data_IF_461260348292
#
_entry.id   IF_461260348292
#
_cell.length_a   1.000
_cell.length_b   1.000
_cell.length_c   1.000
_cell.angle_alpha   90.00
_cell.angle_beta   90.00
_cell.angle_gamma   90.00
#
_symmetry.space_group_name_H-M   'P 1'
#
loop_
_entity.id
_entity.type
_entity.pdbx_description
1 polymer ?
#
# COMPACT_ATOMS: atom_id res chain seq x y z
N UNK A 1 -16.77 -5.62 21.09
CA UNK A 1 -16.59 -4.31 21.52
C UNK A 1 -16.24 -4.23 22.84
N UNK A 2 -15.10 -2.51 22.68
CA UNK A 2 -14.38 -2.09 23.80
C UNK A 2 -14.87 -1.18 24.28
N UNK A 3 -15.96 -0.92 24.38
CA UNK A 3 -16.67 -0.27 24.80
C UNK A 3 -17.01 0.07 26.36
N UNK A 4 -16.77 1.44 26.75
CA UNK A 4 -16.55 2.09 28.19
C UNK A 4 -15.13 1.99 28.26
N UNK A 5 -14.32 1.65 27.61
CA UNK A 5 -12.61 1.62 28.01
C UNK A 5 -12.07 2.84 26.90
N UNK A 6 -10.92 3.63 27.15
CA UNK A 6 -10.28 4.22 26.48
C UNK A 6 -9.14 3.70 26.74
N UNK A 7 -8.58 4.53 25.35
CA UNK A 7 -7.45 4.00 24.75
C UNK A 7 -6.08 4.33 25.15
N UNK A 8 -5.43 3.70 25.68
CA UNK A 8 -3.53 4.44 26.64
C UNK A 8 -3.08 4.84 26.02
N UNK A 9 -2.75 6.28 25.58
CA UNK A 9 -2.23 7.10 24.16
C UNK A 9 -1.11 6.62 24.64
N UNK A 10 -0.48 7.33 26.22
CA UNK A 10 0.43 6.61 26.54
C UNK A 10 1.53 5.69 25.99
N UNK A 11 0.77 4.49 26.20
CA UNK A 11 1.22 2.98 25.82
C UNK A 11 1.48 3.12 24.42
N UNK A 12 0.59 3.63 23.50
CA UNK A 12 0.68 3.43 21.86
C UNK A 12 1.74 4.28 21.32
N UNK A 13 2.05 5.46 22.24
CA UNK A 13 3.11 6.02 21.77
C UNK A 13 4.34 5.47 22.02
N UNK A 14 4.92 4.66 23.05
CA UNK A 14 5.92 3.57 23.50
C UNK A 14 6.17 2.50 22.41
N UNK A 15 4.98 2.28 22.32
CA UNK A 15 4.49 1.03 21.66
C UNK A 15 5.09 0.89 19.86
N UNK A 16 4.55 2.38 19.18
CA UNK A 16 5.28 2.79 18.10
C UNK A 16 6.67 3.24 17.89
N UNK A 17 6.65 4.32 19.05
CA UNK A 17 8.19 4.75 19.42
C UNK A 17 9.23 3.64 19.33
N UNK A 18 9.24 2.59 19.92
CA UNK A 18 10.34 0.84 19.89
C UNK A 18 9.72 0.28 18.79
N UNK A 19 8.90 0.61 18.01
CA UNK A 19 8.94 -0.24 16.21
C UNK A 19 9.46 0.65 15.39
N UNK A 20 10.24 -0.66 14.79
CA UNK A 20 10.86 -0.41 13.22
C UNK A 20 10.38 -0.45 12.45
N UNK A 21 8.99 -1.12 12.12
CA UNK A 21 8.41 -1.16 11.22
C UNK A 21 7.25 -1.54 11.63
N UNK A 22 5.50 -0.85 10.70
CA UNK A 22 4.57 -1.35 11.24
C UNK A 22 4.56 -1.91 9.88
N UNK A 23 3.32 -3.18 10.24
CA UNK A 23 2.63 -4.04 9.14
C UNK A 23 1.07 -3.91 9.79
N UNK A 24 0.44 -4.03 8.37
CA UNK A 24 -1.18 -4.38 8.67
C UNK A 24 -1.47 -4.95 7.49
N UNK A 25 -2.60 -5.69 7.33
CA UNK A 25 -2.92 -6.13 5.59
C UNK A 25 -4.21 -4.95 5.58
N UNK A 26 -3.94 -4.65 4.21
CA UNK A 26 -4.21 -3.25 4.03
C UNK A 26 -4.22 -2.13 4.46
N UNK A 27 -2.95 -1.87 4.48
CA UNK A 27 -2.29 -0.53 5.42
C UNK A 27 -2.59 0.37 5.14
N UNK A 28 -2.96 1.14 4.04
CA UNK A 28 -3.74 2.29 3.35
C UNK A 28 -4.94 2.53 4.34
N UNK A 29 -5.74 1.79 4.83
CA UNK A 29 -6.64 1.42 5.63
C UNK A 29 -6.40 1.98 7.16
N UNK A 30 -5.45 1.26 7.16
CA UNK A 30 -5.47 1.63 9.07
C UNK A 30 -4.55 2.41 8.98
N UNK A 31 -3.79 3.04 8.22
CA UNK A 31 -2.63 4.43 8.49
C UNK A 31 -3.12 5.26 8.69
N UNK A 32 -4.36 5.39 6.75
CA UNK A 32 -4.76 6.70 7.09
C UNK A 32 -5.78 7.12 9.02
N UNK A 33 -6.05 6.26 9.23
CA UNK A 33 -7.33 5.91 10.63
C UNK A 33 -6.02 6.27 11.75
N UNK A 34 -5.26 5.84 11.79
CA UNK A 34 -4.19 5.95 13.19
C UNK A 34 -3.46 6.95 13.04
N UNK A 35 -2.96 7.79 12.04
CA UNK A 35 -2.13 8.91 11.77
C UNK A 35 -3.21 10.01 12.27
N UNK A 36 -4.35 10.00 11.60
CA UNK A 36 -5.33 10.97 12.59
C UNK A 36 -5.66 10.90 13.72
N UNK A 37 -5.56 10.21 14.58
CA UNK A 37 -5.87 10.16 15.71
C UNK A 37 -4.48 10.05 16.90
N UNK A 38 -3.33 9.83 15.91
CA UNK A 38 -1.72 9.87 16.61
C UNK A 38 -0.69 9.99 15.82
N UNK A 39 -0.08 11.29 16.03
CA UNK A 39 0.69 11.61 14.67
C UNK A 39 1.88 10.98 14.21
N UNK A 40 2.33 10.44 15.59
CA UNK A 40 3.29 9.47 16.40
C UNK A 40 3.84 8.04 15.07
N UNK A 41 3.06 7.95 14.52
CA UNK A 41 2.48 6.72 13.52
C UNK A 41 2.70 7.60 11.96
N UNK A 42 3.05 8.48 11.49
CA UNK A 42 3.11 9.41 10.46
C UNK A 42 5.08 9.09 10.44
N UNK A 43 5.42 8.89 11.62
CA UNK A 43 7.10 9.23 11.42
C UNK A 43 7.88 7.49 11.34
N UNK A 44 6.52 6.71 11.22
CA UNK A 44 6.99 5.11 10.95
C UNK A 44 7.02 4.42 9.77
N UNK A 45 8.03 3.81 9.42
CA UNK A 45 7.84 3.13 7.85
C UNK A 45 6.99 2.30 8.21
N UNK A 46 5.85 1.77 7.05
CA UNK A 46 4.98 1.13 6.88
C UNK A 46 5.42 -0.16 5.90
N UNK A 47 4.60 -1.27 6.13
CA UNK A 47 4.72 -2.67 5.32
C UNK A 47 3.42 -3.14 5.08
N UNK A 48 3.17 -3.44 4.18
CA UNK A 48 1.62 -4.24 3.48
C UNK A 48 1.40 -5.44 3.22
N UNK A 49 0.96 -6.14 3.97
CA UNK A 49 1.34 -7.91 3.75
C UNK A 49 -0.12 -7.79 2.39
N UNK A 50 -1.05 -7.14 2.16
CA UNK A 50 -1.91 -7.02 0.90
C UNK A 50 -1.26 -6.38 -0.76
N UNK A 51 -0.81 -5.21 -0.46
CA UNK A 51 -0.07 -4.69 -1.75
C UNK A 51 1.62 -5.18 -1.58
N UNK A 52 2.06 -5.85 -1.05
CA UNK A 52 3.55 -5.88 -1.46
C UNK A 52 3.92 -6.91 -2.15
N UNK A 53 2.30 -8.30 -1.91
CA UNK A 53 3.22 -9.20 -2.28
C UNK A 53 1.95 -9.39 -3.93
N UNK A 54 2.75 -9.98 -4.95
CA UNK A 54 1.61 -10.36 -6.27
C UNK A 54 1.14 -11.84 -5.61
N UNK A 55 -0.34 -11.87 -5.35
CA UNK A 55 -0.59 -13.10 -4.57
C UNK A 55 -1.18 -13.80 -5.74
N UNK A 56 -1.55 -13.50 -7.22
CA UNK A 56 -2.21 -13.91 -8.14
C UNK A 56 -0.78 -14.70 -8.82
N UNK A 57 0.50 -14.53 -9.12
CA UNK A 57 1.81 -14.92 -9.39
C UNK A 57 1.94 -16.14 -8.42
N UNK A 58 2.14 -15.64 -6.93
CA UNK A 58 2.42 -16.69 -5.95
C UNK A 58 0.99 -17.93 -6.21
N UNK A 59 0.15 -18.01 -7.14
CA UNK A 59 -1.15 -18.77 -6.92
C UNK A 59 -2.37 -18.52 -6.18
N UNK A 60 -2.53 -17.62 -5.44
CA UNK A 60 -3.78 -17.44 -5.09
C UNK A 60 -4.79 -16.71 -5.94
N UNK A 61 -5.24 -16.79 -5.94
CA UNK A 61 -6.54 -16.04 -6.89
C UNK A 61 -7.40 -15.03 -6.22
N UNK A 62 -6.88 -14.70 -4.69
CA UNK A 62 -7.32 -12.98 -4.01
C UNK A 62 -6.50 -13.32 -2.90
N UNK A 63 -6.10 -11.94 -2.65
CA UNK A 63 -5.22 -11.15 -1.44
C UNK A 63 -6.05 -10.85 0.06
N UNK A 64 -7.34 -11.65 0.19
CA UNK A 64 -8.17 -11.00 1.34
C UNK A 64 -7.87 -12.58 2.41
N UNK A 65 -7.42 -11.51 3.38
CA UNK A 65 -6.91 -12.41 4.58
C UNK A 65 -7.23 -13.64 5.26
N UNK A 66 -8.77 -13.67 5.38
CA UNK A 66 -9.45 -14.44 5.49
C UNK A 66 -9.21 -16.15 4.30
N UNK A 67 -9.42 -15.20 3.27
CA UNK A 67 -9.13 -16.07 2.29
C UNK A 67 -7.11 -16.49 1.81
N UNK A 68 -6.87 -16.20 2.57
CA UNK A 68 -5.20 -16.68 2.62
C UNK A 68 -4.92 -17.33 3.99
N UNK A 69 -5.54 -17.21 4.83
CA UNK A 69 -5.38 -17.94 6.00
C UNK A 69 -6.18 -19.34 5.44
N UNK A 70 -7.40 -19.30 4.56
CA UNK A 70 -7.77 -20.42 4.88
C UNK A 70 -6.86 -21.46 3.99
N UNK A 71 -6.06 -20.67 2.79
CA UNK A 71 -5.25 -21.55 1.97
C UNK A 71 -4.01 -21.86 2.78
N UNK A 72 -3.46 -20.95 3.96
CA UNK A 72 -2.23 -21.87 4.48
C UNK A 72 -2.77 -23.12 5.60
N UNK A 73 -4.00 -23.20 5.88
CA UNK A 73 -4.55 -23.74 6.64
C UNK A 73 -4.82 -23.61 7.73
N UNK A 74 -5.39 -22.39 8.40
CA UNK A 74 -5.89 -21.83 9.67
C UNK A 74 -7.18 -21.12 9.40
N UNK A 75 -7.81 -20.92 10.57
CA UNK A 75 -8.98 -20.35 9.83
C UNK A 75 -9.06 -19.28 11.59
N UNK A 76 -9.51 -17.92 11.21
CA UNK A 76 -9.94 -17.21 12.60
C UNK A 76 -11.17 -16.40 12.26
N UNK A 77 -11.97 -16.12 13.61
CA UNK A 77 -12.63 -15.23 13.36
C UNK A 77 -12.84 -14.11 13.26
N UNK A 78 -12.74 -13.42 12.05
CA UNK A 78 -12.21 -12.21 12.06
C UNK A 78 -12.82 -10.90 12.40
N UNK A 79 -13.43 -9.89 11.95
CA UNK A 79 -13.71 -8.81 12.09
C UNK A 79 -13.69 -8.27 13.58
N UNK A 80 -12.80 -8.57 14.41
CA UNK A 80 -12.16 -8.13 15.71
C UNK A 80 -10.75 -7.54 15.55
N UNK A 81 -10.28 -6.23 15.71
CA UNK A 81 -9.13 -5.91 15.74
C UNK A 81 -8.07 -6.95 16.34
N UNK A 82 -7.85 -7.27 17.41
CA UNK A 82 -6.87 -8.22 17.73
C UNK A 82 -6.57 -9.46 16.57
N UNK A 83 -7.90 -10.19 16.47
CA UNK A 83 -8.00 -11.20 15.63
C UNK A 83 -7.59 -10.88 14.11
N UNK A 84 -7.68 -9.96 13.52
CA UNK A 84 -7.08 -9.32 12.41
C UNK A 84 -5.93 -9.55 12.43
N UNK A 85 -4.94 -8.89 13.75
CA UNK A 85 -3.75 -8.48 14.11
C UNK A 85 -3.11 -9.78 14.34
N UNK A 86 -3.56 -10.57 14.83
CA UNK A 86 -3.11 -12.53 15.06
C UNK A 86 -2.95 -13.21 13.85
N UNK A 87 -4.07 -12.79 12.50
CA UNK A 87 -4.02 -13.63 11.65
C UNK A 87 -3.07 -12.41 10.49
N UNK A 88 -3.01 -12.02 10.72
CA UNK A 88 -1.85 -11.10 9.95
C UNK A 88 -0.37 -10.99 10.41
N UNK A 89 -0.01 -11.44 11.56
CA UNK A 89 1.42 -12.45 12.15
C UNK A 89 1.41 -13.40 11.70
N UNK A 90 0.06 -14.08 11.64
CA UNK A 90 0.55 -15.81 11.16
C UNK A 90 0.47 -15.76 10.00
N UNK A 91 0.30 -14.93 8.86
CA UNK A 91 0.23 -14.91 7.85
C UNK A 91 1.89 -14.32 7.58
N UNK A 92 2.20 -13.36 8.00
CA UNK A 92 3.62 -13.00 8.06
C UNK A 92 5.06 -14.28 8.27
N UNK A 93 4.65 -14.91 8.83
CA UNK A 93 5.17 -16.42 9.35
C UNK A 93 5.24 -17.20 8.26
N UNK A 94 4.71 -17.21 7.04
CA UNK A 94 4.26 -18.16 6.13
C UNK A 94 5.31 -18.41 4.78
N UNK A 95 5.74 -19.18 4.74
CA UNK A 95 6.13 -19.55 3.47
C UNK A 95 5.67 -19.42 1.84
N UNK A 96 5.61 -18.61 1.10
CA UNK A 96 5.04 -18.28 -0.14
C UNK A 96 5.50 -19.99 -1.21
N UNK A 97 4.08 -20.41 -1.85
CA UNK A 97 4.23 -21.29 -2.72
C UNK A 97 5.29 -21.43 -3.43
N UNK A 98 5.11 -20.27 -4.60
CA UNK A 98 6.02 -20.60 -5.49
C UNK A 98 7.43 -19.65 -5.30
N UNK A 99 7.55 -18.21 -4.88
CA UNK A 99 8.74 -18.35 -4.59
C UNK A 99 9.53 -18.89 -3.35
N UNK A 100 9.28 -19.83 -2.46
CA UNK A 100 9.75 -19.94 -1.85
C UNK A 100 10.43 -19.09 -0.52
N UNK A 101 9.71 -18.32 -0.51
CA UNK A 101 10.08 -17.39 0.32
C UNK A 101 9.55 -16.72 1.66
N UNK A 102 9.92 -16.00 2.60
CA UNK A 102 8.80 -16.09 3.73
C UNK A 102 7.88 -14.65 3.12
N UNK A 103 6.81 -14.54 3.71
CA UNK A 103 6.19 -13.38 3.76
C UNK A 103 6.88 -12.40 4.03
N UNK A 104 6.82 -12.18 5.23
CA UNK A 104 7.74 -11.32 6.37
C UNK A 104 8.98 -10.37 5.40
N UNK A 105 9.75 -11.40 4.83
CA UNK A 105 10.86 -11.02 3.98
C UNK A 105 10.55 -10.73 2.63
N UNK A 106 9.09 -10.60 1.86
CA UNK A 106 8.88 -10.28 0.51
C UNK A 106 8.96 -8.79 1.29
N UNK A 107 7.57 -8.60 2.07
CA UNK A 107 7.04 -7.49 2.55
C UNK A 107 7.69 -6.43 2.97
N UNK A 108 8.38 -7.03 3.89
CA UNK A 108 9.72 -5.99 4.63
C UNK A 108 10.92 -5.13 3.42
N UNK A 109 11.46 -6.14 2.01
CA UNK A 109 11.84 -5.91 1.01
C UNK A 109 11.28 -4.71 0.61
N UNK A 110 9.83 -5.09 0.16
CA UNK A 110 8.93 -4.15 -0.77
C UNK A 110 8.92 -2.61 0.04
N UNK A 111 8.51 -2.59 1.22
CA UNK A 111 8.32 -1.41 2.03
C UNK A 111 9.72 -0.73 1.31
N UNK A 112 10.53 -1.38 1.75
CA UNK A 112 12.39 -0.58 1.69
C UNK A 112 12.47 -0.01 0.24
N UNK A 113 12.03 -0.62 -0.36
CA UNK A 113 12.16 -0.35 -2.14
C UNK A 113 11.95 1.47 -2.32
N UNK A 114 12.75 1.79 -2.94
CA UNK A 114 12.23 3.31 -3.78
C UNK A 114 11.46 3.03 -4.76
N UNK A 115 10.29 3.77 -4.65
CA UNK A 115 9.65 3.54 -6.34
C UNK A 115 9.24 5.04 -5.67
N UNK A 116 8.12 5.63 -7.35
CA UNK A 116 7.87 6.77 -7.50
C UNK A 116 6.50 6.94 -7.98
N UNK A 117 5.39 7.55 -7.11
CA UNK A 117 4.17 7.87 -7.98
C UNK A 117 4.12 8.83 -8.70
N UNK A 118 3.44 8.46 -9.63
CA UNK A 118 3.70 9.29 -11.25
C UNK A 118 1.78 9.52 -11.86
N UNK A 119 2.00 10.54 -12.19
CA UNK A 119 0.60 11.35 -12.24
C UNK A 119 0.50 11.50 -13.48
N UNK A 120 -0.32 11.33 -14.84
CA UNK A 120 -0.39 11.07 -15.71
C UNK A 120 -1.62 12.02 -15.91
N UNK A 121 -1.52 13.55 -15.37
CA UNK A 121 -2.72 14.72 -15.37
C UNK A 121 -3.11 15.18 -17.16
N UNK A 122 -4.03 15.87 -17.09
CA UNK A 122 -4.33 15.98 -18.58
C UNK A 122 -4.31 15.36 -19.43
N UNK A 123 -4.29 13.58 -19.01
CA UNK A 123 -4.35 12.59 -20.37
C UNK A 123 -5.75 12.44 -20.50
N UNK A 124 -5.37 12.35 -22.16
CA UNK A 124 -6.57 12.12 -23.31
C UNK A 124 -7.20 10.90 -22.79
N UNK A 125 -8.66 11.71 -22.66
CA UNK A 125 -10.01 10.68 -22.27
C UNK A 125 -9.83 9.25 -23.04
N UNK A 126 -9.48 9.45 -24.34
CA UNK A 126 -9.09 8.03 -25.44
C UNK A 126 -8.34 7.36 -25.06
N UNK A 127 -7.20 7.33 -24.04
CA UNK A 127 -6.22 6.71 -23.69
C UNK A 127 -6.42 6.10 -22.09
N UNK A 128 -7.76 6.34 -21.74
CA UNK A 128 -8.41 5.71 -20.22
C UNK A 128 -7.75 4.11 -20.58
N UNK A 129 -8.26 3.41 -21.50
CA UNK A 129 -7.82 2.00 -21.58
C UNK A 129 -6.66 1.61 -21.62
N UNK A 130 -5.82 2.64 -22.79
CA UNK A 130 -4.28 1.98 -22.30
C UNK A 130 -3.81 2.31 -21.26
N UNK A 131 -3.85 3.51 -20.33
CA UNK A 131 -3.23 3.62 -18.84
C UNK A 131 -3.91 2.00 -18.43
N UNK A 132 -4.77 2.12 -18.04
CA UNK A 132 -5.45 0.92 -17.18
C UNK A 132 -5.21 -0.31 -17.65
N UNK A 133 -4.69 -0.42 -18.84
CA UNK A 133 -3.78 -1.54 -19.20
C UNK A 133 -2.27 -2.03 -19.17
N UNK A 134 -2.07 -0.59 -18.35
CA UNK A 134 -0.54 -0.20 -18.36
C UNK A 134 -0.24 -0.33 -16.48
N UNK A 135 -1.22 -0.61 -16.08
CA UNK A 135 -1.75 -0.49 -14.47
C UNK A 135 -1.93 0.90 -13.75
N UNK A 136 -2.08 1.80 -14.64
CA UNK A 136 -2.97 3.07 -13.58
C UNK A 136 -4.11 2.65 -13.06
N UNK A 137 -4.65 3.61 -11.82
CA UNK A 137 -5.21 3.62 -11.15
C UNK A 137 -5.99 5.22 -11.60
N UNK A 138 -7.60 5.49 -11.63
CA UNK A 138 -8.06 6.65 -11.49
C UNK A 138 -8.10 7.19 -10.45
N UNK A 139 -7.83 8.09 -9.53
CA UNK A 139 -8.32 9.15 -8.42
C UNK A 139 -9.15 10.09 -8.92
N UNK A 140 -10.19 10.13 -7.70
CA UNK A 140 -11.76 11.02 -8.82
C UNK A 140 -11.36 12.18 -8.00
N UNK A 141 -12.62 13.05 -8.72
CA UNK A 141 -12.63 14.39 -7.94
C UNK A 141 -13.13 14.07 -6.60
N UNK A 142 -12.50 15.35 -6.01
CA UNK A 142 -12.70 15.91 -4.61
C UNK A 142 -11.76 15.34 -3.54
N UNK A 143 -10.99 14.33 -4.04
CA UNK A 143 -9.68 14.04 -3.44
C UNK A 143 -8.91 15.07 -3.44
N UNK A 144 -7.44 15.37 -2.67
CA UNK A 144 -6.13 16.24 -3.53
C UNK A 144 -5.64 15.85 -4.03
N UNK A 145 -4.91 16.41 -5.32
CA UNK A 145 -4.59 15.80 -6.53
C UNK A 145 -5.61 14.98 -7.43
N UNK A 146 -6.53 15.43 -6.94
CA UNK A 146 -7.53 14.14 -8.04
C UNK A 146 -7.74 14.28 -9.25
N UNK A 147 -8.80 13.74 -10.05
CA UNK A 147 -8.95 13.51 -11.32
C UNK A 147 -7.72 13.20 -12.38
N UNK A 148 -7.08 12.33 -11.82
CA UNK A 148 -5.67 12.12 -12.40
C UNK A 148 -4.97 10.70 -12.49
N UNK A 149 -4.59 10.32 -13.66
CA UNK A 149 -4.17 8.33 -13.67
C UNK A 149 -3.15 8.38 -12.99
N UNK A 150 -2.52 7.57 -12.16
CA UNK A 150 -1.61 7.40 -11.58
C UNK A 150 -1.19 5.95 -11.43
N UNK A 151 0.17 5.78 -11.56
CA UNK A 151 0.48 4.49 -10.89
C UNK A 151 1.96 4.97 -9.19
N UNK A 152 2.23 3.56 -9.34
CA UNK A 152 3.72 3.56 -8.58
C UNK A 152 4.56 2.44 -9.13
N UNK A 153 5.84 2.79 -9.44
CA UNK A 153 7.07 2.28 -10.36
C UNK A 153 8.26 2.51 -9.60
N UNK A 154 9.07 1.25 -9.75
CA UNK A 154 9.97 1.91 -9.44
C UNK A 154 11.35 2.66 -10.62
N UNK A 155 11.34 2.84 -11.73
CA UNK A 155 11.73 3.47 -12.50
C UNK A 155 11.25 4.50 -13.23
N UNK A 156 10.98 5.86 -13.06
CA UNK A 156 10.42 6.76 -13.13
C UNK A 156 10.30 7.43 -14.41
N UNK A 157 11.98 7.25 -15.07
CA UNK A 157 12.45 7.97 -16.29
C UNK A 157 11.96 6.89 -17.67
N UNK A 158 11.65 5.70 -17.09
CA UNK A 158 11.26 4.83 -18.54
C UNK A 158 9.23 4.87 -18.41
N UNK A 159 8.94 5.37 -17.11
CA UNK A 159 7.56 5.47 -17.07
C UNK A 159 7.17 6.94 -17.58
N UNK A 160 7.63 7.80 -17.51
CA UNK A 160 7.81 8.97 -18.04
C UNK A 160 7.80 9.26 -19.52
N UNK A 161 9.03 8.73 -20.15
CA UNK A 161 9.61 8.32 -21.46
C UNK A 161 8.13 7.27 -22.13
N UNK A 162 7.47 6.63 -21.42
CA UNK A 162 5.92 5.42 -22.46
C UNK A 162 5.22 6.51 -22.13
N UNK A 163 4.92 8.23 -21.12
CA UNK A 163 3.58 8.33 -21.45
C UNK A 163 3.89 9.34 -22.27
N UNK A 164 5.29 10.17 -22.67
CA UNK A 164 5.32 11.16 -23.80
C UNK A 164 5.28 10.01 -24.69
N UNK A 165 5.68 9.23 -25.21
CA UNK A 165 6.04 8.75 -26.36
C UNK A 165 4.21 8.33 -26.99
N UNK A 166 3.58 7.49 -25.73
CA UNK A 166 2.10 6.39 -26.00
C UNK A 166 0.82 7.33 -25.67
N UNK A 167 0.56 8.12 -24.48
CA UNK A 167 0.08 9.03 -24.04
C UNK A 167 0.19 10.68 -24.78
N UNK A 168 0.92 11.07 -24.36
CA UNK A 168 0.89 12.83 -24.53
C UNK A 168 1.27 13.10 -26.11
N UNK A 169 2.78 12.17 -26.71
CA UNK A 169 3.26 12.19 -27.93
C UNK A 169 3.61 13.17 -28.23
N UNK A 170 4.17 14.26 -27.03
CA UNK A 170 4.90 15.82 -26.76
C UNK A 170 5.68 15.11 -25.51
N UNK A 171 6.68 16.24 -25.02
CA UNK A 171 6.86 16.28 -23.61
C UNK A 171 6.29 17.11 -22.98
N UNK A 172 5.98 16.82 -21.51
CA UNK A 172 5.14 17.57 -20.83
C UNK A 172 5.88 17.24 -19.09
N UNK A 173 5.54 18.09 -18.38
CA UNK A 173 6.29 18.12 -17.11
C UNK A 173 5.58 16.96 -16.52
N UNK A 174 5.41 15.89 -15.92
CA UNK A 174 4.80 14.91 -15.08
C UNK A 174 5.35 14.74 -14.15
N UNK A 175 3.77 15.18 -12.89
CA UNK A 175 4.02 15.33 -11.52
C UNK A 175 4.81 13.82 -10.74
N UNK A 176 5.36 13.69 -10.17
CA UNK A 176 6.52 12.66 -9.49
C UNK A 176 6.44 12.93 -8.20
N UNK A 177 5.98 12.07 -7.48
CA UNK A 177 6.34 12.19 -5.68
C UNK A 177 7.93 10.65 -5.38
N UNK A 178 7.91 10.54 -4.61
CA UNK A 178 9.06 9.84 -4.00
C UNK A 178 8.46 9.11 -3.35
N UNK A 179 7.87 7.46 -3.61
CA UNK A 179 7.14 6.79 -2.87
C UNK A 179 8.41 5.79 -1.49
N UNK A 180 8.32 6.12 -0.49
CA UNK A 180 9.22 5.52 0.34
C UNK A 180 8.16 4.74 1.68
N UNK A 181 8.80 3.67 2.36
CA UNK A 181 7.95 3.46 3.78
C UNK A 181 7.36 4.17 4.71
N UNK A 182 7.75 5.71 4.71
CA UNK A 182 7.49 7.08 5.35
C UNK A 182 5.71 7.83 4.97
N UNK A 183 5.99 7.46 4.04
CA UNK A 183 4.90 7.88 2.96
C UNK A 183 3.48 7.34 2.14
N UNK A 184 4.42 6.17 1.78
CA UNK A 184 3.44 5.01 1.42
C UNK A 184 2.45 4.73 2.49
N UNK A 185 1.30 4.51 1.51
CA UNK A 185 -0.58 4.38 2.45
C UNK A 185 -1.28 5.89 2.87
N UNK A 186 -0.08 6.73 3.02
CA UNK A 186 -0.22 7.95 4.03
C UNK A 186 -0.99 8.37 2.77
N UNK A 187 -2.10 9.39 3.24
CA UNK A 187 -2.50 10.54 2.42
C UNK A 187 -1.52 11.98 2.13
N UNK A 188 -0.67 11.65 3.04
CA UNK A 188 0.80 12.32 2.44
C UNK A 188 1.54 12.64 1.44
N UNK A 189 1.40 11.09 0.80
CA UNK A 189 1.74 10.69 -0.96
C UNK A 189 1.13 11.51 -1.66
N UNK A 190 0.22 12.30 -1.72
CA UNK A 190 -0.40 13.63 -2.48
C UNK A 190 0.10 15.11 -1.91
N UNK A 191 0.51 15.17 -1.05
CA UNK A 191 1.19 16.51 -0.79
C UNK A 191 2.30 16.95 -1.78
N UNK A 192 1.65 17.37 -2.70
CA UNK A 192 2.89 17.87 -3.71
C UNK A 192 2.37 18.77 -4.94
#
# INVERSE_FOLDING_TARGET
MVSGQSIDEAMVRVLVEQSDLIFAHNAFFDRVMVEKHWPCFSEKPWACTFQSIDWLREGFTAGKLDYLGMQFGWFYDGHTALADCEACLALLAQTLPKSNRRVLEVVRESALNAEHLICAVDAPFDEKDTLRDRGYRWRPAGLQNGKVWWTICPDKEAEIEWLHSKIYRYEKDIPTQEVTAINRYSNRLWDF
#
